data_IF_495807072707
#
_entry.id   IF_495807072707
#
_cell.length_a   1.000
_cell.length_b   1.000
_cell.length_c   1.000
_cell.angle_alpha   90.00
_cell.angle_beta   90.00
_cell.angle_gamma   90.00
#
_symmetry.space_group_name_H-M   'P 1'
#
loop_
_entity.id
_entity.type
_entity.pdbx_description
1 polymer ?
#
# COMPACT_ATOMS: atom_id res chain seq x y z
N UNK A 1 -58.76 -3.04 70.63
CA UNK A 1 -58.76 -2.22 72.04
C UNK A 1 -56.91 -3.21 71.99
N UNK A 2 -55.22 -1.94 72.05
CA UNK A 2 -54.23 -2.14 71.97
C UNK A 2 -53.80 -1.67 70.61
N UNK A 3 -53.25 -0.53 70.87
CA UNK A 3 -52.18 0.04 70.99
C UNK A 3 -51.07 0.30 70.17
N UNK A 4 -50.94 1.42 69.45
CA UNK A 4 -49.84 1.44 68.36
C UNK A 4 -48.70 0.82 69.22
N UNK A 5 -47.62 0.59 68.09
CA UNK A 5 -45.90 1.22 68.10
C UNK A 5 -45.58 1.68 67.46
N UNK A 6 -44.84 2.59 67.60
CA UNK A 6 -43.85 3.22 66.59
C UNK A 6 -42.87 2.86 66.17
N UNK A 7 -42.40 2.85 64.98
CA UNK A 7 -41.03 1.96 64.94
C UNK A 7 -40.48 3.23 64.27
N UNK A 8 -39.47 3.90 64.31
CA UNK A 8 -38.99 5.04 63.24
C UNK A 8 -38.06 4.00 62.63
N UNK A 9 -38.28 4.07 61.13
CA UNK A 9 -37.30 3.58 59.99
C UNK A 9 -36.12 4.80 59.91
N UNK A 10 -35.21 4.46 60.15
CA UNK A 10 -33.93 4.68 60.16
C UNK A 10 -33.46 4.31 58.88
N UNK A 11 -33.81 5.03 56.92
CA UNK A 11 -32.82 4.96 56.71
C UNK A 11 -31.81 5.19 56.34
N UNK A 12 -30.37 4.81 56.28
CA UNK A 12 -29.27 5.06 56.08
C UNK A 12 -28.87 4.43 54.96
N UNK A 13 -28.99 6.09 53.98
CA UNK A 13 -28.93 6.56 52.63
C UNK A 13 -27.46 6.88 52.82
N UNK A 14 -26.30 5.73 52.12
CA UNK A 14 -25.09 5.25 51.61
C UNK A 14 -25.26 6.10 50.57
N UNK A 15 -24.63 7.38 50.62
CA UNK A 15 -24.14 8.28 49.62
C UNK A 15 -22.36 7.64 49.26
N UNK A 16 -22.72 6.93 48.49
CA UNK A 16 -21.21 6.57 48.23
C UNK A 16 -21.06 7.78 46.85
N UNK A 17 -19.89 8.46 47.57
CA UNK A 17 -19.55 9.41 46.42
C UNK A 17 -18.33 8.79 46.15
N UNK A 18 -18.51 8.45 44.45
CA UNK A 18 -17.48 7.98 43.62
C UNK A 18 -16.89 9.44 43.13
N UNK A 19 -15.94 9.79 43.96
CA UNK A 19 -15.10 10.86 43.17
C UNK A 19 -14.60 10.29 42.45
N UNK A 20 -14.37 11.03 41.16
CA UNK A 20 -13.55 10.15 40.07
C UNK A 20 -12.28 10.17 40.61
N UNK A 21 -11.71 8.75 40.39
CA UNK A 21 -10.21 8.95 40.64
C UNK A 21 -9.58 9.72 39.06
N UNK A 22 -9.25 11.22 39.87
CA UNK A 22 -8.62 11.86 38.78
C UNK A 22 -7.61 10.68 37.85
N UNK A 23 -7.74 11.15 36.53
CA UNK A 23 -6.42 9.99 35.47
C UNK A 23 -5.54 10.09 36.27
N UNK A 24 -4.38 9.88 36.66
CA UNK A 24 -2.83 10.11 37.04
C UNK A 24 -2.59 11.26 35.43
N UNK A 25 -2.41 12.47 35.20
CA UNK A 25 -1.77 12.93 34.20
C UNK A 25 -0.70 12.03 33.93
N UNK A 26 -0.97 11.68 32.29
CA UNK A 26 -0.41 10.85 31.71
C UNK A 26 1.34 11.46 31.27
N UNK A 27 2.04 10.95 32.08
CA UNK A 27 3.72 10.34 31.83
C UNK A 27 3.86 11.33 30.59
N UNK A 28 4.67 12.70 30.45
CA UNK A 28 5.01 13.08 29.73
C UNK A 28 5.64 12.71 28.06
N UNK A 29 4.49 12.35 27.56
CA UNK A 29 4.85 11.46 25.85
C UNK A 29 5.71 12.43 25.38
N UNK A 30 6.86 12.24 25.44
CA UNK A 30 8.12 12.66 24.92
C UNK A 30 7.82 12.30 23.51
N UNK A 31 7.74 10.86 22.65
CA UNK A 31 7.51 11.07 21.47
C UNK A 31 6.32 11.84 20.98
N UNK A 32 5.03 12.27 21.23
CA UNK A 32 4.21 13.45 21.21
C UNK A 32 4.78 14.67 21.29
N UNK A 33 5.62 14.94 22.15
CA UNK A 33 5.90 16.15 22.51
C UNK A 33 7.03 16.31 21.14
N UNK A 34 7.95 15.53 20.53
CA UNK A 34 9.19 15.68 19.85
C UNK A 34 8.08 16.02 18.29
N UNK A 35 7.23 14.92 18.21
CA UNK A 35 6.58 14.68 16.87
C UNK A 35 5.80 16.19 17.02
N UNK A 36 5.51 16.63 17.91
CA UNK A 36 4.44 17.94 17.88
C UNK A 36 5.22 19.23 17.62
N UNK A 37 6.33 19.35 18.23
CA UNK A 37 7.52 20.24 17.81
C UNK A 37 7.69 19.96 16.89
N UNK A 38 8.15 19.02 16.02
CA UNK A 38 8.76 18.98 14.98
C UNK A 38 7.65 18.97 13.88
N UNK A 39 6.85 18.95 13.85
CA UNK A 39 5.14 19.17 13.16
C UNK A 39 5.49 20.89 13.04
N UNK A 40 5.73 21.21 14.06
CA UNK A 40 5.08 22.89 14.09
C UNK A 40 6.08 23.10 13.39
N UNK A 41 7.43 23.03 13.94
CA UNK A 41 8.40 23.57 13.62
C UNK A 41 9.21 23.31 12.05
N UNK A 42 8.95 22.04 11.53
CA UNK A 42 9.18 21.73 9.76
C UNK A 42 10.41 21.27 10.44
N UNK A 43 11.06 20.61 11.81
CA UNK A 43 12.38 19.97 11.87
C UNK A 43 12.53 19.82 13.33
N UNK A 44 13.08 18.49 13.24
CA UNK A 44 13.83 17.84 14.18
C UNK A 44 14.44 17.50 14.51
N UNK A 45 14.96 17.44 15.90
CA UNK A 45 16.64 17.08 15.74
C UNK A 45 16.90 15.39 16.25
N UNK A 46 15.65 14.89 16.43
CA UNK A 46 15.80 13.39 16.81
C UNK A 46 15.95 12.58 14.62
N UNK A 47 14.90 12.90 13.64
CA UNK A 47 14.62 12.16 12.68
C UNK A 47 14.17 13.09 11.69
N UNK A 48 14.47 13.12 10.60
CA UNK A 48 13.99 13.15 9.27
C UNK A 48 13.12 12.30 8.21
N UNK A 49 12.01 12.94 7.96
CA UNK A 49 11.60 11.95 5.99
C UNK A 49 12.38 12.63 5.15
N UNK A 50 12.86 12.23 4.82
CA UNK A 50 13.45 12.84 3.29
C UNK A 50 14.76 12.62 2.92
N UNK A 51 15.15 13.00 2.01
CA UNK A 51 16.99 13.49 2.05
C UNK A 51 17.36 14.48 2.44
N UNK A 52 16.84 15.63 3.16
CA UNK A 52 17.02 17.21 3.15
C UNK A 52 16.74 17.23 5.05
N UNK A 53 17.78 17.02 6.19
CA UNK A 53 17.73 17.38 7.40
C UNK A 53 17.53 18.15 8.16
N UNK A 54 17.10 19.04 6.83
CA UNK A 54 16.64 20.51 7.82
C UNK A 54 15.28 20.59 7.34
N UNK A 55 14.32 19.47 6.81
CA UNK A 55 12.79 19.50 6.58
C UNK A 55 12.64 18.30 7.33
N UNK A 56 11.57 18.27 8.18
CA UNK A 56 10.91 17.04 9.01
C UNK A 56 10.13 16.28 8.14
N UNK A 57 9.30 16.95 7.09
CA UNK A 57 9.07 15.65 6.18
C UNK A 57 8.61 16.37 4.89
N UNK A 58 9.53 15.32 3.74
CA UNK A 58 9.35 15.64 2.30
C UNK A 58 8.30 14.63 1.72
N UNK A 59 8.07 13.62 2.26
CA UNK A 59 6.94 12.96 1.51
C UNK A 59 5.75 13.46 1.73
N UNK A 60 4.27 13.22 0.74
CA UNK A 60 3.30 13.41 0.89
C UNK A 60 2.67 12.81 0.13
N UNK A 61 3.09 11.59 -0.74
CA UNK A 61 2.49 10.92 -0.84
C UNK A 61 3.18 9.27 -1.37
N UNK A 62 2.97 8.00 -1.73
CA UNK A 62 3.89 6.82 -2.37
C UNK A 62 5.13 7.39 -2.88
N UNK A 63 5.80 6.49 -2.84
CA UNK A 63 7.96 6.90 -2.99
C UNK A 63 7.64 6.00 -4.48
N UNK A 64 8.54 6.31 -5.20
CA UNK A 64 8.89 5.59 -6.13
C UNK A 64 9.68 3.56 -6.23
N UNK A 65 10.22 3.94 -4.54
CA UNK A 65 11.17 2.69 -4.48
C UNK A 65 9.98 1.31 -4.69
N UNK A 66 10.94 0.54 -5.53
CA UNK A 66 10.79 -1.06 -5.11
C UNK A 66 10.11 -1.15 -3.97
N UNK A 67 8.74 -2.11 -4.21
CA UNK A 67 7.78 -2.36 -3.12
C UNK A 67 8.33 -3.76 -3.08
N UNK A 68 8.80 -4.44 -1.67
CA UNK A 68 8.51 -5.97 -1.44
C UNK A 68 7.66 -6.53 -1.73
N UNK A 69 7.36 -8.01 -2.01
CA UNK A 69 6.57 -8.97 -2.34
C UNK A 69 6.79 -10.36 -1.95
N UNK A 70 5.60 -10.74 -0.58
CA UNK A 70 6.06 -12.38 -0.40
C UNK A 70 4.80 -13.07 -0.76
N UNK A 71 4.97 -13.88 -1.02
CA UNK A 71 4.24 -15.22 -2.02
C UNK A 71 4.35 -16.00 -1.34
N UNK A 72 2.96 -17.12 -0.64
CA UNK A 72 3.01 -18.35 0.52
C UNK A 72 2.10 -19.60 -0.22
N UNK A 73 2.73 -20.33 -0.82
CA UNK A 73 1.78 -21.09 -1.41
C UNK A 73 2.11 -21.70 -3.02
N UNK A 74 2.98 -20.84 -3.55
CA UNK A 74 3.06 -20.18 -4.83
C UNK A 74 4.45 -20.69 -5.57
N UNK A 75 5.28 -21.40 -4.87
CA UNK A 75 6.39 -21.89 -4.90
C UNK A 75 6.02 -23.04 -5.60
N UNK A 76 6.74 -23.87 -6.70
CA UNK A 76 6.33 -24.98 -7.28
C UNK A 76 4.28 -25.15 -8.11
N UNK A 77 4.08 -24.30 -7.67
CA UNK A 77 2.57 -24.14 -8.00
C UNK A 77 2.43 -24.12 -9.76
N UNK A 78 1.34 -23.90 -10.66
CA UNK A 78 0.89 -23.65 -11.79
C UNK A 78 2.13 -22.50 -12.31
N UNK A 79 2.26 -22.80 -13.70
CA UNK A 79 2.88 -21.59 -14.47
C UNK A 79 2.14 -20.31 -13.89
N UNK A 80 2.31 -19.13 -13.81
CA UNK A 80 1.81 -17.96 -13.25
C UNK A 80 1.55 -17.40 -12.53
N UNK A 81 1.56 -19.10 -11.19
CA UNK A 81 0.71 -18.63 -10.01
C UNK A 81 2.18 -18.51 -8.93
N UNK A 82 3.39 -18.15 -9.87
CA UNK A 82 4.85 -18.33 -8.69
C UNK A 82 5.65 -16.59 -9.45
N UNK A 83 6.14 -16.42 -8.31
CA UNK A 83 7.09 -14.69 -8.63
C UNK A 83 7.92 -15.22 -10.19
N UNK A 84 8.80 -16.55 -10.07
CA UNK A 84 9.89 -16.78 -11.07
C UNK A 84 9.07 -16.46 -12.44
N UNK A 85 8.12 -16.62 -12.78
CA UNK A 85 7.25 -16.15 -14.18
C UNK A 85 7.16 -14.60 -14.58
N UNK A 86 7.43 -13.96 -13.54
CA UNK A 86 7.85 -12.43 -13.67
C UNK A 86 8.71 -11.72 -13.25
N UNK A 87 9.71 -12.21 -12.65
CA UNK A 87 11.09 -11.64 -11.76
C UNK A 87 12.18 -12.08 -12.40
N UNK A 88 13.47 -12.10 -12.66
CA UNK A 88 14.72 -11.23 -12.99
C UNK A 88 14.38 -11.82 -14.53
N UNK A 89 14.96 -13.03 -15.09
CA UNK A 89 14.84 -13.27 -16.84
C UNK A 89 13.38 -12.92 -17.29
N UNK A 90 12.33 -13.00 -16.29
CA UNK A 90 10.89 -12.84 -17.19
C UNK A 90 10.29 -11.23 -16.86
N UNK A 91 11.23 -11.07 -16.55
CA UNK A 91 10.92 -9.63 -15.70
C UNK A 91 10.37 -8.81 -17.04
N UNK A 92 9.34 -8.13 -16.82
CA UNK A 92 8.47 -7.75 -18.16
C UNK A 92 9.45 -6.19 -18.57
N UNK A 93 9.73 -5.45 -17.78
CA UNK A 93 10.92 -4.29 -17.59
C UNK A 93 12.37 -4.73 -18.53
N UNK A 94 12.41 -6.35 -18.60
CA UNK A 94 13.44 -6.25 -19.46
C UNK A 94 12.94 -6.18 -21.56
N UNK A 95 11.64 -6.07 -21.32
CA UNK A 95 11.18 -6.20 -22.55
C UNK A 95 10.17 -4.95 -23.10
N UNK A 96 10.69 -4.54 -24.53
CA UNK A 96 9.92 -3.13 -24.46
C UNK A 96 8.26 -3.52 -24.83
N UNK A 97 7.80 -4.10 -25.70
CA UNK A 97 6.86 -4.79 -25.57
C UNK A 97 5.68 -5.03 -24.86
N UNK A 98 6.43 -5.75 -23.78
CA UNK A 98 5.53 -6.32 -22.66
C UNK A 98 5.60 -4.57 -21.81
N UNK A 99 6.51 -3.85 -21.87
CA UNK A 99 6.46 -2.65 -21.52
C UNK A 99 5.06 -1.63 -22.05
N UNK A 100 5.55 -1.59 -23.13
CA UNK A 100 3.95 -1.25 -24.52
C UNK A 100 2.59 -1.66 -23.71
N UNK A 101 2.40 -2.89 -23.19
CA UNK A 101 1.49 -3.79 -23.41
C UNK A 101 0.78 -3.01 -22.20
N UNK A 102 1.80 -2.85 -20.80
CA UNK A 102 1.35 -2.76 -19.24
C UNK A 102 0.59 -1.17 -19.27
N UNK A 103 2.02 -0.49 -19.76
CA UNK A 103 1.28 1.12 -19.93
C UNK A 103 0.46 1.89 -21.26
N UNK A 104 0.19 0.70 -22.00
CA UNK A 104 -0.06 1.59 -23.44
C UNK A 104 1.11 2.48 -24.27
N UNK A 105 2.41 3.01 -24.02
CA UNK A 105 3.33 3.33 -24.46
C UNK A 105 4.61 3.05 -23.84
N UNK A 106 6.05 2.80 -24.26
CA UNK A 106 6.95 2.42 -23.83
C UNK A 106 7.34 3.95 -22.83
N UNK A 107 7.53 3.31 -21.40
CA UNK A 107 7.96 5.15 -20.47
C UNK A 107 9.23 5.26 -20.78
N UNK A 108 9.58 6.21 -20.58
CA UNK A 108 10.87 7.16 -20.84
C UNK A 108 11.88 6.13 -19.95
N UNK A 109 13.11 6.05 -19.85
CA UNK A 109 14.36 5.61 -19.29
C UNK A 109 13.99 4.18 -17.97
N UNK A 110 12.77 3.28 -18.68
CA UNK A 110 12.30 2.47 -18.01
C UNK A 110 12.59 0.73 -18.29
N UNK A 111 12.61 1.09 -19.42
CA UNK A 111 13.51 -0.18 -20.25
C UNK A 111 14.68 -0.58 -19.55
N UNK A 112 15.20 -2.03 -18.58
CA UNK A 112 16.12 -2.52 -18.17
C UNK A 112 16.16 -4.04 -17.91
N UNK A 113 17.14 -4.00 -18.83
CA UNK A 113 17.59 -5.46 -19.31
C UNK A 113 18.38 -6.08 -17.85
N UNK A 114 18.44 -5.45 -17.01
CA UNK A 114 18.89 -6.14 -15.77
C UNK A 114 17.79 -6.24 -14.52
N UNK A 115 16.88 -6.17 -15.42
CA UNK A 115 15.68 -5.91 -14.22
C UNK A 115 15.45 -7.37 -13.54
N UNK A 116 15.30 -7.40 -12.17
CA UNK A 116 15.13 -8.20 -11.17
C UNK A 116 13.50 -8.29 -10.76
N UNK A 117 12.41 -7.33 -10.91
CA UNK A 117 11.48 -6.99 -10.24
C UNK A 117 10.35 -7.29 -11.74
N UNK A 118 9.06 -7.18 -10.98
CA UNK A 118 7.74 -7.52 -11.38
C UNK A 118 7.28 -6.10 -11.68
N UNK A 119 6.34 -6.25 -12.68
CA UNK A 119 5.20 -5.03 -12.53
C UNK A 119 4.36 -5.12 -11.29
N UNK A 120 3.57 -4.51 -10.60
CA UNK A 120 2.21 -4.70 -10.13
C UNK A 120 1.21 -5.24 -10.82
N UNK A 121 0.94 -5.12 -11.83
CA UNK A 121 0.00 -5.63 -12.32
C UNK A 121 -0.13 -7.42 -12.27
N UNK A 122 1.39 -8.03 -12.11
CA UNK A 122 1.71 -9.58 -12.03
C UNK A 122 0.95 -9.76 -10.66
N UNK A 123 0.83 -9.19 -9.79
CA UNK A 123 -0.18 -9.42 -8.51
C UNK A 123 -1.85 -10.21 -9.23
N UNK A 124 -2.30 -9.67 -9.78
CA UNK A 124 -3.35 -9.36 -10.43
C UNK A 124 -3.33 -10.48 -11.04
N UNK A 125 -2.12 -11.23 -12.03
CA UNK A 125 -1.71 -12.25 -12.61
C UNK A 125 -1.48 -13.90 -12.08
N UNK A 126 -1.20 -14.05 -10.59
CA UNK A 126 -0.57 -14.70 -10.03
C UNK A 126 -1.55 -14.92 -9.47
N UNK A 127 -3.17 -13.96 -8.82
CA UNK A 127 -4.34 -14.13 -8.24
C UNK A 127 -5.26 -14.81 -8.97
N UNK A 128 -4.74 -14.44 -10.79
CA UNK A 128 -5.79 -15.25 -11.49
C UNK A 128 -5.23 -16.55 -12.14
N UNK A 129 -4.24 -16.80 -12.34
CA UNK A 129 -3.44 -17.88 -11.87
C UNK A 129 -3.75 -18.92 -10.79
N UNK A 130 -3.52 -18.73 -9.85
CA UNK A 130 -4.20 -19.22 -8.45
C UNK A 130 -5.80 -20.26 -8.46
N UNK A 131 -6.52 -18.95 -9.07
CA UNK A 131 -8.55 -18.86 -9.37
C UNK A 131 -8.61 -19.70 -10.10
N UNK A 132 -7.82 -20.35 -11.49
CA UNK A 132 -7.68 -20.74 -12.29
C UNK A 132 -7.30 -23.05 -12.22
N UNK A 133 -6.01 -22.46 -11.43
CA UNK A 133 -5.81 -23.75 -11.09
C UNK A 133 -6.78 -24.09 -9.10
N UNK A 134 -7.78 -23.64 -9.37
CA UNK A 134 -8.56 -24.00 -7.96
C UNK A 134 -8.30 -24.14 -6.93
N UNK A 135 -7.30 -22.63 -6.49
CA UNK A 135 -6.94 -23.08 -5.09
C UNK A 135 -8.18 -22.16 -4.42
N UNK A 136 -8.26 -23.07 -2.95
CA UNK A 136 -9.19 -22.92 -2.34
C UNK A 136 -9.43 -21.42 -1.50
N UNK A 137 -8.41 -20.61 -1.60
CA UNK A 137 -7.97 -19.46 -0.74
C UNK A 137 -6.90 -18.78 -1.34
N UNK A 138 -7.42 -17.53 -1.76
CA UNK A 138 -6.55 -16.30 -2.43
C UNK A 138 -6.43 -15.08 -1.77
N UNK A 139 -5.45 -14.97 -0.95
CA UNK A 139 -5.45 -13.62 0.05
C UNK A 139 -4.27 -12.61 -0.27
N UNK A 140 -4.69 -11.60 -0.81
CA UNK A 140 -3.89 -10.13 -0.94
C UNK A 140 -4.00 -9.38 0.87
N UNK A 141 -2.73 -9.25 1.00
CA UNK A 141 -2.48 -8.30 1.98
C UNK A 141 -2.00 -7.11 1.74
N UNK A 142 -2.00 -5.84 1.69
CA UNK A 142 -2.12 -4.64 1.41
C UNK A 142 -1.05 -3.70 2.66
N UNK A 143 -0.08 -3.36 2.76
CA UNK A 143 0.48 -2.45 4.17
C UNK A 143 0.66 -1.29 3.48
N UNK A 144 -0.06 -0.36 3.25
CA UNK A 144 -0.14 0.75 2.99
C UNK A 144 1.15 1.60 3.07
N UNK A 145 1.96 2.30 2.48
CA UNK A 145 3.10 2.72 2.78
C UNK A 145 4.19 1.71 3.05
N UNK A 146 3.87 0.79 3.01
CA UNK A 146 5.32 -0.29 3.68
C UNK A 146 6.38 -0.75 2.97
N UNK A 147 7.34 0.10 2.52
CA UNK A 147 8.22 -0.60 2.03
C UNK A 147 9.20 -1.09 2.73
N UNK A 148 10.48 -1.44 2.22
CA UNK A 148 11.64 -2.34 2.79
C UNK A 148 12.32 -1.50 3.35
N UNK A 149 12.96 -0.28 3.92
CA UNK A 149 13.04 0.15 5.10
C UNK A 149 12.00 0.26 6.28
N UNK A 150 10.94 0.84 5.79
CA UNK A 150 9.47 0.24 6.65
C UNK A 150 9.85 -0.78 7.38
N UNK A 151 9.68 -1.51 6.74
CA UNK A 151 9.79 -3.12 7.23
C UNK A 151 10.98 -3.75 7.89
N UNK A 152 12.35 -3.06 7.78
CA UNK A 152 13.28 -3.23 9.01
C UNK A 152 13.40 -1.90 9.45
N UNK A 153 12.40 -0.73 10.05
CA UNK A 153 12.59 -0.93 11.27
C UNK A 153 11.66 -1.06 12.17
N UNK A 154 10.26 -2.07 11.55
CA UNK A 154 9.67 -2.98 12.39
C UNK A 154 10.05 -3.88 13.02
N UNK A 155 10.86 -4.54 11.87
CA UNK A 155 12.06 -5.99 12.56
C UNK A 155 13.25 -5.26 13.47
N UNK A 156 13.63 -3.73 13.14
CA UNK A 156 14.53 -3.75 14.50
C UNK A 156 14.17 -3.78 15.87
N UNK A 157 13.15 -2.79 15.57
CA UNK A 157 11.85 -2.55 16.89
C UNK A 157 11.68 -3.57 17.76
N UNK A 158 11.29 -4.52 16.63
CA UNK A 158 10.50 -6.01 17.58
C UNK A 158 11.32 -6.53 17.96
N UNK A 159 12.47 -6.74 17.43
CA UNK A 159 13.74 -7.72 17.79
C UNK A 159 14.67 -7.06 19.01
N UNK A 160 14.75 -5.58 18.93
CA UNK A 160 15.54 -5.19 19.74
C UNK A 160 17.41 -5.08 19.11
N UNK A 161 17.03 -5.41 17.76
CA UNK A 161 18.01 -5.97 17.02
C UNK A 161 18.15 -5.73 15.14
N UNK A 162 19.27 -5.36 14.78
CA UNK A 162 19.15 -5.04 13.25
C UNK A 162 19.92 -6.17 12.68
N UNK A 163 18.60 -7.10 11.93
CA UNK A 163 18.88 -8.78 11.27
C UNK A 163 19.33 -8.88 10.12
N UNK A 164 18.99 -7.96 9.78
CA UNK A 164 19.12 -7.86 8.03
C UNK A 164 19.62 -6.14 7.70
N UNK A 165 20.49 -6.23 5.97
CA UNK A 165 20.80 -5.08 5.34
C UNK A 165 19.96 -5.31 4.05
N UNK A 166 20.12 -6.67 3.92
CA UNK A 166 19.54 -6.87 2.54
C UNK A 166 18.35 -8.14 2.09
N UNK A 167 17.50 -8.17 0.80
CA UNK A 167 16.71 -9.38 0.39
C UNK A 167 15.55 -9.28 1.48
N UNK A 168 14.99 -10.32 1.39
CA UNK A 168 13.72 -11.04 2.44
C UNK A 168 13.62 -10.36 3.37
N UNK A 169 14.69 -10.23 4.18
CA UNK A 169 14.65 -9.66 5.74
C UNK A 169 14.21 -10.95 6.76
N UNK A 170 14.07 -10.53 7.62
CA UNK A 170 13.56 -11.44 9.00
C UNK A 170 13.59 -10.47 10.29
N UNK A 171 12.72 -11.47 11.19
CA UNK A 171 12.39 -10.84 12.23
C UNK A 171 11.03 -10.74 12.47
N UNK A 172 10.21 -10.78 11.16
CA UNK A 172 9.00 -10.56 11.80
C UNK A 172 8.20 -11.94 10.89
N UNK A 173 6.69 -12.21 11.94
CA UNK A 173 6.69 -13.62 11.56
C UNK A 173 6.50 -13.28 9.75
N UNK A 174 5.46 -12.83 9.08
CA UNK A 174 5.66 -13.26 7.56
C UNK A 174 7.00 -13.04 6.99
N UNK A 175 8.01 -12.97 7.33
CA UNK A 175 9.46 -12.73 6.73
C UNK A 175 9.99 -13.79 6.78
N UNK A 176 9.47 -14.59 7.91
CA UNK A 176 10.18 -15.94 8.09
C UNK A 176 9.34 -16.96 7.92
N UNK A 177 8.21 -16.78 7.49
CA UNK A 177 7.02 -17.97 7.62
C UNK A 177 7.61 -18.55 6.15
N UNK A 178 7.64 -19.76 5.87
CA UNK A 178 8.09 -20.73 4.61
C UNK A 178 7.36 -21.63 4.06
N UNK A 179 6.06 -21.49 4.67
CA UNK A 179 4.95 -21.78 3.54
C UNK A 179 5.57 -23.47 3.65
N UNK A 180 5.69 -24.25 4.43
CA UNK A 180 6.32 -25.79 3.90
C UNK A 180 7.16 -25.71 2.84
N UNK A 181 8.16 -24.36 2.84
CA UNK A 181 9.23 -24.54 1.44
C UNK A 181 8.29 -23.51 0.43
N UNK A 182 7.15 -23.33 0.35
CA UNK A 182 6.95 -22.67 -0.99
C UNK A 182 6.52 -21.45 -1.04
N UNK A 183 7.45 -20.73 -0.18
CA UNK A 183 7.12 -19.24 0.17
C UNK A 183 8.37 -18.53 -0.64
N UNK A 184 7.63 -17.19 -1.30
CA UNK A 184 8.83 -16.53 -2.54
C UNK A 184 8.85 -15.30 -2.19
N UNK A 185 9.90 -14.86 -2.14
CA UNK A 185 10.25 -13.18 -2.00
C UNK A 185 10.62 -12.52 -3.67
N UNK A 186 10.11 -11.36 -3.86
CA UNK A 186 10.53 -10.36 -4.89
C UNK A 186 9.81 -9.46 -4.45
N UNK A 187 10.24 -8.21 -5.76
CA UNK A 187 9.62 -6.92 -5.04
C UNK A 187 9.37 -6.25 -7.00
N UNK A 188 7.86 -5.34 -6.93
CA UNK A 188 7.87 -5.14 -7.81
C UNK A 188 8.18 -3.51 -8.42
N UNK A 189 7.87 -2.77 -9.31
CA UNK A 189 7.41 -1.04 -9.55
C UNK A 189 5.79 -1.47 -9.05
N UNK A 190 5.58 0.29 -8.72
CA UNK A 190 4.44 0.94 -8.12
C UNK A 190 4.23 1.99 -9.11
N UNK A 191 4.60 2.33 -10.31
CA UNK A 191 4.00 4.08 -11.43
C UNK A 191 2.81 3.23 -11.58
N UNK A 192 1.95 4.69 -11.47
CA UNK A 192 1.07 4.25 -12.04
C UNK A 192 1.32 4.12 -13.38
N UNK A 193 -0.11 4.46 -14.43
CA UNK A 193 -0.19 4.71 -15.52
C UNK A 193 -0.07 6.25 -16.24
N UNK A 194 -0.13 7.11 -14.98
CA UNK A 194 0.04 8.60 -15.48
C UNK A 194 -0.43 9.14 -14.20
N UNK A 195 -0.27 10.74 -14.06
CA UNK A 195 -0.89 11.43 -12.81
C UNK A 195 -1.23 12.86 -13.13
N UNK A 196 -2.27 13.45 -12.80
CA UNK A 196 -2.72 14.58 -12.95
C UNK A 196 -4.02 14.45 -14.58
N UNK A 197 -4.55 13.32 -14.45
CA UNK A 197 -5.86 13.46 -14.58
C UNK A 197 -6.82 13.87 -13.95
N UNK A 198 -7.76 14.68 -14.81
CA UNK A 198 -9.03 15.53 -13.94
C UNK A 198 -10.11 14.68 -14.19
N UNK A 199 -11.37 14.79 -13.87
CA UNK A 199 -12.46 14.09 -13.73
C UNK A 199 -13.53 14.42 -13.72
N UNK A 200 -14.59 14.13 -13.87
CA UNK A 200 -16.40 14.39 -13.72
C UNK A 200 -16.94 13.26 -13.13
N UNK A 201 -16.89 13.69 -11.62
CA UNK A 201 -17.57 12.80 -11.12
C UNK A 201 -18.87 12.02 -10.41
N UNK A 202 -19.78 13.31 -11.26
CA UNK A 202 -21.08 13.41 -11.39
C UNK A 202 -21.20 12.42 -13.13
N UNK A 203 -20.70 12.93 -13.95
CA UNK A 203 -21.01 11.69 -15.28
C UNK A 203 -19.85 10.86 -15.28
N UNK A 204 -18.74 9.96 -14.45
CA UNK A 204 -17.94 9.24 -14.24
C UNK A 204 -17.12 9.49 -15.75
N UNK A 205 -16.22 10.46 -15.96
CA UNK A 205 -15.64 10.89 -17.01
C UNK A 205 -14.50 11.25 -16.75
N UNK A 206 -13.02 10.91 -17.56
CA UNK A 206 -11.98 11.35 -17.66
C UNK A 206 -12.17 12.61 -18.54
N UNK A 207 -11.73 13.70 -18.12
CA UNK A 207 -11.85 15.10 -18.97
C UNK A 207 -10.70 15.04 -19.53
N UNK A 208 -9.51 14.77 -19.49
CA UNK A 208 -8.04 14.42 -20.20
C UNK A 208 -7.30 13.37 -19.67
N UNK A 209 -7.38 12.33 -20.52
CA UNK A 209 -6.76 11.11 -20.55
C UNK A 209 -5.67 11.16 -21.24
N UNK A 210 -4.34 10.34 -20.43
CA UNK A 210 -2.85 10.74 -19.62
C UNK A 210 -2.46 11.64 -19.10
N UNK A 211 -3.34 12.26 -18.82
CA UNK A 211 -2.68 13.38 -17.56
C UNK A 211 -1.93 14.30 -18.10
N UNK A 212 -0.89 14.59 -17.13
CA UNK A 212 -0.05 15.86 -16.60
C UNK A 212 1.69 15.08 -17.54
N UNK A 213 2.30 13.81 -16.07
CA UNK A 213 3.02 12.94 -15.90
C UNK A 213 2.87 11.60 -16.47
N UNK A 214 3.47 10.82 -16.96
CA UNK A 214 3.54 9.67 -18.05
C UNK A 214 4.30 8.98 -16.52
N UNK A 215 3.70 7.18 -16.15
CA UNK A 215 4.72 6.57 -15.24
C UNK A 215 5.81 6.23 -15.91
N UNK A 216 6.29 4.97 -14.72
CA UNK A 216 7.78 4.50 -15.25
C UNK A 216 8.58 4.34 -14.32
N UNK A 217 9.42 3.59 -14.19
CA UNK A 217 10.86 3.40 -13.34
C UNK A 217 12.35 3.56 -13.70
N UNK A 218 12.54 4.17 -13.62
CA UNK A 218 14.09 4.72 -13.77
C UNK A 218 15.39 3.86 -12.94
N UNK A 219 15.63 2.65 -13.11
CA UNK A 219 16.29 2.03 -12.29
C UNK A 219 17.62 2.66 -11.67
N UNK A 220 17.74 3.70 -12.52
CA UNK A 220 19.68 4.23 -12.96
C UNK A 220 19.29 5.36 -11.44
N UNK A 221 18.12 5.74 -11.76
CA UNK A 221 18.08 6.79 -10.50
C UNK A 221 17.34 6.17 -9.05
N UNK A 222 16.66 5.28 -9.18
CA UNK A 222 15.76 4.61 -8.26
C UNK A 222 16.48 3.11 -7.48
N UNK A 223 17.27 2.81 -8.38
CA UNK A 223 18.09 1.70 -8.02
C UNK A 223 17.84 0.29 -8.05
N UNK A 224 18.23 -0.43 -8.32
CA UNK A 224 18.41 -2.12 -8.62
C UNK A 224 17.39 -2.73 -7.89
N UNK A 225 16.94 -2.43 -6.56
CA UNK A 225 16.40 -3.26 -5.34
C UNK A 225 16.26 -1.90 -4.55
N UNK A 226 15.36 -2.94 -3.56
CA UNK A 226 14.61 -2.18 -2.61
C UNK A 226 15.52 -1.40 -1.37
N UNK A 227 16.23 -2.23 -1.16
CA UNK A 227 17.51 -1.62 -0.12
C UNK A 227 19.02 -0.92 -0.79
N UNK A 228 19.10 -0.56 -2.05
CA UNK A 228 19.77 -0.32 -2.61
C UNK A 228 19.35 0.57 -3.77
N UNK A 229 19.60 2.02 -3.25
CA UNK A 229 19.15 2.96 -3.72
C UNK A 229 19.76 3.35 -5.26
N UNK A 230 19.17 4.35 -6.21
CA UNK A 230 20.35 4.58 -7.36
C UNK A 230 21.17 5.14 -7.32
N UNK A 231 21.45 6.48 -8.68
CA UNK A 231 22.08 7.89 -8.00
C UNK A 231 21.30 9.21 -7.86
N UNK A 232 20.10 8.52 -7.82
CA UNK A 232 19.26 9.74 -7.53
C UNK A 232 18.21 9.49 -6.62
N UNK A 233 18.49 10.36 -5.05
CA UNK A 233 17.55 9.70 -4.14
C UNK A 233 16.51 10.37 -3.74
N UNK A 234 16.67 11.91 -4.92
CA UNK A 234 15.39 12.64 -5.32
C UNK A 234 14.59 11.86 -5.95
N UNK A 235 14.90 11.17 -6.95
CA UNK A 235 13.77 10.60 -7.93
C UNK A 235 13.29 9.94 -6.93
N UNK A 236 13.28 9.12 -5.79
CA UNK A 236 12.31 8.30 -4.68
C UNK A 236 11.28 8.83 -4.14
N UNK A 237 11.59 10.34 -4.11
CA UNK A 237 10.41 10.92 -3.03
C UNK A 237 9.25 11.47 -3.65
N UNK A 238 8.53 11.09 -2.64
CA UNK A 238 7.05 11.07 -3.29
C UNK A 238 6.52 12.67 -2.30
N UNK A 239 6.01 13.56 -3.67
CA UNK A 239 5.44 14.53 -3.34
C UNK A 239 5.09 15.27 -4.14
N UNK A 240 3.29 15.65 -4.02
CA UNK A 240 2.31 16.16 -5.40
C UNK A 240 3.14 17.51 -5.84
N UNK A 241 4.08 18.27 -4.93
CA UNK A 241 4.66 19.46 -5.22
C UNK A 241 6.35 19.13 -6.10
N UNK A 242 6.38 17.71 -6.70
CA UNK A 242 7.49 17.26 -6.41
C UNK A 242 8.05 17.44 -7.89
N UNK A 243 9.26 17.94 -8.68
CA UNK A 243 9.37 17.78 -10.06
C UNK A 243 10.89 17.24 -10.44
N UNK A 244 11.65 16.28 -9.13
CA UNK A 244 12.57 15.56 -9.33
C UNK A 244 13.16 14.69 -10.49
N UNK A 245 11.82 13.98 -11.26
CA UNK A 245 11.79 12.50 -11.75
C UNK A 245 10.82 13.34 -13.34
N UNK A 246 11.24 12.37 -14.19
CA UNK A 246 10.40 12.20 -15.20
C UNK A 246 9.21 11.15 -15.15
N UNK A 247 8.55 10.51 -13.97
CA UNK A 247 7.97 9.63 -13.96
C UNK A 247 7.00 10.39 -12.66
N UNK A 248 5.71 9.87 -12.89
CA UNK A 248 4.88 9.83 -11.93
C UNK A 248 4.87 9.31 -10.54
N UNK A 249 4.48 9.75 -9.43
CA UNK A 249 4.50 8.90 -8.25
C UNK A 249 3.40 8.76 -7.82
N UNK A 250 3.04 6.94 -7.58
CA UNK A 250 1.76 6.63 -6.95
C UNK A 250 1.02 6.94 -5.86
N UNK A 251 0.07 6.96 -6.14
CA UNK A 251 -0.78 7.01 -4.98
C UNK A 251 -1.63 5.31 -4.26
N UNK A 252 -2.33 5.41 -3.14
CA UNK A 252 -3.19 4.20 -2.72
C UNK A 252 -4.18 3.46 -4.12
N UNK A 253 -4.57 4.40 -4.61
CA UNK A 253 -5.66 4.28 -5.89
C UNK A 253 -5.07 3.50 -6.86
N UNK A 254 -4.43 3.86 -7.46
CA UNK A 254 -3.97 3.20 -8.38
C UNK A 254 -3.06 2.20 -8.45
N UNK A 255 -2.23 1.45 -7.04
CA UNK A 255 -1.61 0.55 -6.93
C UNK A 255 -2.51 -0.45 -6.61
N UNK A 256 -3.72 -0.50 -5.35
CA UNK A 256 -4.46 -1.11 -5.20
C UNK A 256 -5.66 -1.67 -6.58
N UNK A 257 -5.72 -0.71 -7.48
CA UNK A 257 -6.17 -1.09 -8.22
C UNK A 257 -5.57 -1.93 -9.48
N UNK A 258 -4.55 -1.71 -9.69
CA UNK A 258 -3.58 -2.32 -10.65
C UNK A 258 -3.32 -3.96 -9.89
N UNK A 259 -3.31 -4.20 -8.56
CA UNK A 259 -3.07 -5.32 -7.91
C UNK A 259 -4.35 -6.33 -8.15
N UNK A 260 -5.70 -5.29 -8.55
CA UNK A 260 -6.99 -6.33 -8.57
C UNK A 260 -7.37 -6.27 -10.04
N UNK A 261 -7.16 -5.39 -10.69
CA UNK A 261 -7.53 -5.61 -12.08
C UNK A 261 -6.75 -6.18 -13.51
N UNK A 262 -5.43 -5.98 -12.94
CA UNK A 262 -4.03 -6.60 -13.78
C UNK A 262 -3.72 -5.66 -15.05
N UNK A 263 -4.31 -3.80 -14.81
CA UNK A 263 -3.88 -3.00 -15.80
C UNK A 263 -3.74 -1.82 -14.79
N UNK A 264 -2.74 -1.10 -15.46
CA UNK A 264 -2.40 0.42 -15.04
C UNK A 264 -3.22 1.34 -15.11
N UNK A 265 -3.49 1.76 -13.95
CA UNK A 265 -4.45 3.30 -14.01
C UNK A 265 -3.82 4.54 -13.61
N UNK A 266 -4.64 5.91 -13.90
CA UNK A 266 -3.80 7.16 -13.60
C UNK A 266 -4.49 7.22 -11.71
N UNK A 267 -3.09 7.83 -11.13
CA UNK A 267 -3.28 8.24 -9.95
C UNK A 267 -4.85 8.77 -9.55
N UNK A 268 -5.59 8.26 -8.28
CA UNK A 268 -7.07 8.91 -7.87
C UNK A 268 -8.04 7.48 -8.83
N UNK A 269 -7.25 7.07 -9.91
CA UNK A 269 -8.44 5.61 -10.36
C UNK A 269 -8.58 4.74 -9.74
N UNK A 270 -10.05 4.28 -9.64
CA UNK A 270 -10.18 2.99 -8.77
C UNK A 270 -10.83 2.29 -9.86
N UNK A 271 -10.30 1.13 -9.97
CA UNK A 271 -10.52 0.22 -11.04
C UNK A 271 -11.10 0.30 -12.34
N UNK A 272 -10.84 1.47 -13.03
CA UNK A 272 -11.16 1.99 -14.32
C UNK A 272 -10.18 2.14 -14.99
N UNK A 273 -9.94 2.02 -16.17
CA UNK A 273 -8.93 2.39 -17.24
C UNK A 273 -8.33 3.63 -17.25
N UNK A 274 -7.41 3.80 -18.37
CA UNK A 274 -6.65 5.53 -18.65
C UNK A 274 -7.89 5.94 -18.99
N UNK A 275 -8.91 5.85 -19.44
CA UNK A 275 -10.05 6.38 -20.09
C UNK A 275 -11.23 6.43 -19.15
N UNK A 276 -11.35 5.85 -18.23
CA UNK A 276 -12.12 6.08 -17.35
C UNK A 276 -13.07 4.83 -17.46
N UNK A 277 -12.81 3.84 -18.35
CA UNK A 277 -13.66 2.79 -18.58
C UNK A 277 -14.14 1.80 -17.25
N UNK A 278 -14.71 0.87 -16.90
CA UNK A 278 -14.49 0.44 -15.40
C UNK A 278 -14.19 -1.19 -16.17
N UNK A 279 -13.17 -1.63 -15.04
CA UNK A 279 -12.21 -3.08 -15.38
C UNK A 279 -12.53 -4.04 -14.18
N UNK A 280 -13.01 -5.37 -15.24
CA UNK A 280 -13.58 -6.37 -13.79
C UNK A 280 -12.18 -6.67 -13.11
N UNK A 281 -12.56 -6.78 -11.59
CA UNK A 281 -11.77 -6.96 -10.44
C UNK A 281 -11.44 -8.52 -10.16
N UNK A 282 -10.31 -9.05 -10.02
CA UNK A 282 -10.03 -10.46 -9.52
C UNK A 282 -11.22 -10.78 -8.59
N UNK A 283 -11.54 -10.14 -7.82
CA UNK A 283 -12.60 -10.25 -7.04
C UNK A 283 -14.18 -10.68 -7.90
N UNK A 284 -14.13 -9.82 -9.09
CA UNK A 284 -15.63 -10.40 -9.70
C UNK A 284 -15.24 -11.70 -10.27
N UNK A 285 -14.18 -12.14 -11.11
CA UNK A 285 -14.17 -12.73 -11.44
C UNK A 285 -13.80 -14.56 -10.66
N UNK A 286 -13.52 -13.95 -9.19
CA UNK A 286 -13.70 -14.90 -8.12
C UNK A 286 -15.14 -15.25 -8.03
N UNK A 287 -16.53 -14.35 -7.97
CA UNK A 287 -17.76 -14.47 -7.98
C UNK A 287 -18.07 -15.30 -8.84
N UNK A 288 -17.82 -15.01 -10.21
CA UNK A 288 -18.07 -16.16 -11.10
C UNK A 288 -18.04 -16.87 -10.98
N UNK A 289 -16.57 -17.76 -10.73
CA UNK A 289 -16.35 -19.15 -9.97
C UNK A 289 -17.04 -19.97 -8.74
N UNK A 290 -17.96 -18.80 -8.34
CA UNK A 290 -18.57 -19.35 -7.10
C UNK A 290 -17.68 -19.21 -5.86
N UNK A 291 -16.35 -18.67 -5.87
CA UNK A 291 -15.96 -18.38 -4.59
C UNK A 291 -16.56 -16.90 -3.92
N UNK A 292 -16.18 -16.95 -2.44
CA UNK A 292 -16.56 -15.88 -1.32
C UNK A 292 -15.58 -15.29 -1.17
N UNK A 293 -16.20 -13.68 -1.72
CA UNK A 293 -15.27 -12.83 -1.75
C UNK A 293 -15.21 -11.67 -0.30
N UNK A 294 -14.50 -10.84 0.49
CA UNK A 294 -14.41 -10.34 1.47
C UNK A 294 -13.41 -9.04 1.76
N UNK A 295 -13.26 -8.50 2.31
CA UNK A 295 -12.32 -6.74 2.31
C UNK A 295 -12.20 -6.70 4.10
N UNK A 296 -11.68 -6.54 4.38
CA UNK A 296 -11.02 -6.09 5.91
C UNK A 296 -9.63 -5.18 5.65
N UNK A 297 -10.14 -3.67 6.56
CA UNK A 297 -8.72 -3.01 6.46
C UNK A 297 -9.74 -2.50 7.88
N UNK A 298 -8.41 -1.74 8.52
CA UNK A 298 -7.98 -1.05 9.77
C UNK A 298 -8.60 0.79 9.16
N UNK A 299 -8.61 1.29 8.15
CA UNK A 299 -8.94 2.56 7.40
C UNK A 299 -10.88 2.54 6.95
N UNK A 300 -11.06 3.52 7.01
CA UNK A 300 -12.80 3.59 6.41
C UNK A 300 -12.76 2.76 4.84
N UNK A 301 -13.88 2.15 4.93
CA UNK A 301 -14.30 0.70 4.10
C UNK A 301 -14.41 1.51 2.68
N UNK A 302 -14.51 2.63 2.17
CA UNK A 302 -14.74 3.69 1.04
C UNK A 302 -12.89 4.15 0.75
N UNK A 303 -12.20 4.30 1.47
CA UNK A 303 -10.60 4.03 1.40
C UNK A 303 -9.98 3.42 0.14
N UNK A 304 -9.17 4.48 -0.63
CA UNK A 304 -8.93 3.80 -1.87
C UNK A 304 -8.66 2.58 -1.74
N UNK A 305 -7.88 1.95 -1.27
CA UNK A 305 -7.41 0.34 -1.07
C UNK A 305 -8.56 -0.76 -0.74
N UNK A 306 -9.25 -0.15 0.25
CA UNK A 306 -10.35 -1.74 0.36
C UNK A 306 -11.69 -1.06 -0.99
N UNK A 307 -11.37 -0.29 -1.34
CA UNK A 307 -12.46 0.11 -2.68
C UNK A 307 -11.53 -0.71 -3.80
N UNK A 308 -10.35 -0.65 -3.89
CA UNK A 308 -10.33 -1.63 -5.12
C UNK A 308 -10.33 -3.12 -5.15
N UNK A 309 -11.23 -3.19 -3.99
CA UNK A 309 -11.80 -4.96 -3.92
C UNK A 309 -13.19 -4.93 -4.69
N UNK A 310 -13.97 -3.83 -4.88
CA UNK A 310 -15.12 -3.92 -4.91
C UNK A 310 -15.89 -2.36 -5.56
N UNK A 311 -15.36 -1.23 -6.08
CA UNK A 311 -16.01 -0.33 -6.32
C UNK A 311 -15.35 0.13 -7.85
N UNK A 312 -16.00 0.18 -8.58
CA UNK A 312 -15.65 1.34 -9.83
C UNK A 312 -15.81 2.97 -9.84
N UNK A 313 -14.65 3.84 -9.93
CA UNK A 313 -14.82 5.26 -10.08
C UNK A 313 -13.58 5.61 -10.67
N UNK A 314 -14.18 7.14 -11.14
CA UNK A 314 -13.14 7.76 -11.62
C UNK A 314 -12.11 8.53 -10.49
N UNK A 315 -12.87 8.56 -9.25
CA UNK A 315 -11.75 8.97 -8.40
C UNK A 315 -12.18 8.72 -6.51
N UNK A 316 -11.05 8.47 -6.17
CA UNK A 316 -10.92 7.73 -4.68
C UNK A 316 -11.51 8.85 -3.71
N UNK A 317 -11.25 10.00 -4.57
CA UNK A 317 -12.48 11.20 -3.76
C UNK A 317 -13.56 11.33 -3.71
N UNK A 318 -14.66 10.73 -4.26
CA UNK A 318 -16.50 10.05 -4.81
C UNK A 318 -16.34 9.53 -3.40
N UNK A 319 -16.55 9.54 -2.20
CA UNK A 319 -16.44 9.38 -0.67
C UNK A 319 -18.12 8.76 -0.66
N UNK A 320 -18.75 8.82 -1.34
CA UNK A 320 -20.51 8.72 -1.51
C UNK A 320 -20.78 7.43 -2.40
N UNK A 321 -20.29 7.76 -3.64
CA UNK A 321 -19.85 6.62 -4.22
C UNK A 321 -19.35 5.42 -4.51
N UNK A 322 -18.18 5.53 -2.90
CA UNK A 322 -17.57 4.39 -3.11
C UNK A 322 -17.69 3.46 -1.73
#
# INVERSE_FOLDING_TARGET
MKLAVSSRLFVLILLVSNSPLAAKKPQADHIRELQTTAIKNKKSPAAHWGFDPNNYTQWSSHSLRLIPVYTFGTQNSVPGCNLDSYIGKNSPYRDEKKLEAIYGFLPENTLNPKAKYLDQTNLYDIQKAALKAGKKNIILVVFDGMDWDTTRAAALYYNGADKYKIGRGTGLHFQDYTADGTSQFGYMVTAPHNDGSNVDVNTQKVLNPGGKMRGGYNAKKGGPAPWKAGEDIKYLIGSSSNKYGEHAYPDSANTASSMTTGIKSYNNAINVDPNGAPVATIAHEAQEKGYSVGVVTSVPISHATPAAAYAHNVSRNDYQDL
#
